data_IF_313107624106
#
_entry.id   IF_313107624106
#
_cell.length_a   1.000
_cell.length_b   1.000
_cell.length_c   1.000
_cell.angle_alpha   90.00
_cell.angle_beta   90.00
_cell.angle_gamma   90.00
#
_symmetry.space_group_name_H-M   'P 1'
#
loop_
_entity.id
_entity.type
_entity.pdbx_description
1 polymer ?
#
# COMPACT_ATOMS: atom_id res chain seq x y z
N UNK A 1 -26.45 0.55 -8.26
CA UNK A 1 -25.64 1.45 -9.17
C UNK A 1 -24.22 1.03 -9.60
N UNK A 2 -24.25 0.63 -10.52
CA UNK A 2 -23.22 0.06 -10.63
C UNK A 2 -21.98 1.21 -11.18
N UNK A 3 -21.26 0.84 -10.21
CA UNK A 3 -19.89 1.73 -10.21
C UNK A 3 -18.81 1.40 -10.87
N UNK A 4 -18.92 1.55 -12.41
CA UNK A 4 -17.61 1.77 -12.98
C UNK A 4 -17.25 2.79 -13.32
N UNK A 5 -15.81 2.51 -12.85
CA UNK A 5 -14.61 3.80 -12.79
C UNK A 5 -14.33 3.77 -14.00
N UNK A 6 -13.39 2.95 -14.78
CA UNK A 6 -13.69 2.63 -16.30
C UNK A 6 -14.31 1.50 -17.45
N UNK A 7 -14.62 1.49 -18.39
CA UNK A 7 -15.39 0.71 -19.03
C UNK A 7 -14.52 -0.21 -19.28
N UNK A 8 -14.62 -1.82 -19.87
CA UNK A 8 -13.69 -2.75 -20.01
C UNK A 8 -12.96 -2.18 -21.29
N UNK A 9 -13.70 -1.50 -22.43
CA UNK A 9 -12.89 -1.09 -23.56
C UNK A 9 -11.59 -0.09 -22.95
N UNK A 10 -11.95 0.73 -22.38
CA UNK A 10 -10.83 1.49 -21.65
C UNK A 10 -9.60 0.97 -20.70
N UNK A 11 -10.51 0.61 -20.03
CA UNK A 11 -9.04 -0.53 -19.26
C UNK A 11 -8.21 -1.55 -20.39
N UNK A 12 -9.24 -2.10 -21.50
CA UNK A 12 -7.73 -2.79 -22.20
C UNK A 12 -7.17 -1.74 -22.82
N UNK A 13 -7.64 -0.32 -23.36
CA UNK A 13 -6.82 0.45 -24.12
C UNK A 13 -5.30 0.98 -22.76
N UNK A 14 -5.52 1.43 -21.89
CA UNK A 14 -5.22 1.55 -20.66
C UNK A 14 -3.95 0.65 -20.56
N UNK A 15 -4.37 -0.67 -20.43
CA UNK A 15 -3.59 -1.87 -20.00
C UNK A 15 -2.27 -2.12 -20.97
N UNK A 16 -2.89 -2.14 -22.58
CA UNK A 16 -2.03 -2.37 -23.49
C UNK A 16 -1.05 -1.24 -23.86
N UNK A 17 -1.56 0.46 -23.56
CA UNK A 17 -0.31 1.44 -23.80
C UNK A 17 0.82 1.16 -22.60
N UNK A 18 0.49 0.86 -21.21
CA UNK A 18 1.40 0.59 -20.18
C UNK A 18 2.88 0.67 -20.92
N UNK A 19 3.68 1.30 -20.33
CA UNK A 19 5.14 1.02 -20.41
C UNK A 19 6.19 1.45 -19.46
N UNK A 20 7.49 0.81 -19.09
CA UNK A 20 8.53 0.78 -18.52
C UNK A 20 9.21 2.61 -18.79
N UNK A 21 9.25 3.70 -17.60
CA UNK A 21 10.17 4.58 -17.98
C UNK A 21 11.43 4.96 -17.46
N UNK A 22 12.40 5.92 -18.19
CA UNK A 22 13.67 6.49 -17.67
C UNK A 22 13.28 7.19 -15.89
N UNK A 23 14.90 7.12 -15.67
CA UNK A 23 14.58 7.83 -13.60
C UNK A 23 14.74 9.51 -14.42
N UNK A 24 14.72 9.93 -15.61
CA UNK A 24 14.80 11.49 -15.85
C UNK A 24 13.51 11.69 -16.26
N UNK A 25 12.28 10.69 -16.84
CA UNK A 25 11.10 10.72 -17.69
C UNK A 25 10.46 10.84 -15.85
N UNK A 26 10.33 10.73 -14.90
CA UNK A 26 9.37 10.69 -13.67
C UNK A 26 9.17 11.72 -13.67
N UNK A 27 7.59 12.27 -13.49
CA UNK A 27 6.72 13.60 -13.93
C UNK A 27 6.63 14.18 -14.91
N UNK A 28 7.46 13.47 -15.88
CA UNK A 28 6.53 13.94 -17.39
C UNK A 28 5.37 14.19 -17.76
N UNK A 29 4.60 14.58 -18.56
CA UNK A 29 3.79 14.70 -19.10
C UNK A 29 3.00 13.30 -19.23
N UNK A 30 3.52 12.32 -20.23
CA UNK A 30 3.63 11.18 -20.57
C UNK A 30 4.16 10.14 -18.93
N UNK A 31 4.43 10.21 -18.55
CA UNK A 31 4.55 10.05 -16.99
C UNK A 31 3.19 9.75 -15.95
N UNK A 32 2.80 10.65 -15.98
CA UNK A 32 1.67 11.99 -15.04
C UNK A 32 0.22 11.22 -16.17
N UNK A 33 0.54 10.89 -17.30
CA UNK A 33 -0.60 10.10 -17.99
C UNK A 33 -0.67 8.58 -17.82
N UNK A 34 0.19 7.83 -17.74
CA UNK A 34 0.21 6.68 -16.85
C UNK A 34 -0.12 6.40 -15.83
N UNK A 35 0.56 7.35 -15.11
CA UNK A 35 -0.02 6.91 -13.87
C UNK A 35 -1.34 7.39 -13.41
N UNK A 36 -2.00 8.58 -13.80
CA UNK A 36 -3.43 8.38 -14.43
C UNK A 36 -4.74 6.96 -14.64
N UNK A 37 -4.06 6.10 -15.40
CA UNK A 37 -4.37 5.39 -16.25
C UNK A 37 -4.41 4.13 -15.09
N UNK A 38 -2.92 3.76 -14.93
CA UNK A 38 -2.74 2.85 -13.32
C UNK A 38 -3.87 3.37 -12.07
N UNK A 39 -3.92 4.61 -11.38
CA UNK A 39 -5.00 5.37 -10.52
C UNK A 39 -6.23 4.60 -10.76
N UNK A 40 -6.90 4.99 -12.16
CA UNK A 40 -8.21 3.80 -12.40
C UNK A 40 -8.16 2.78 -12.51
N UNK A 41 -7.23 2.05 -12.75
CA UNK A 41 -7.08 0.27 -13.09
C UNK A 41 -7.18 0.16 -11.34
N UNK A 42 -6.21 0.77 -10.79
CA UNK A 42 -6.42 0.32 -9.23
C UNK A 42 -7.78 0.47 -8.62
N UNK A 43 -8.62 1.82 -8.76
CA UNK A 43 -9.50 1.83 -8.21
C UNK A 43 -11.04 0.46 -8.89
N UNK A 44 -10.58 0.69 -10.07
CA UNK A 44 -11.75 -0.54 -10.62
C UNK A 44 -11.34 -1.71 -10.42
N UNK A 45 -9.89 -2.14 -10.13
CA UNK A 45 -9.86 -3.52 -9.35
C UNK A 45 -10.40 -4.08 -7.91
N UNK A 46 -10.05 -2.62 -7.13
CA UNK A 46 -10.47 -2.93 -6.07
C UNK A 46 -12.28 -2.84 -5.84
N UNK A 47 -12.77 -2.43 -6.49
CA UNK A 47 -14.49 -2.29 -6.96
C UNK A 47 -14.75 -3.84 -7.30
N UNK A 48 -14.13 -4.20 -8.14
CA UNK A 48 -14.14 -5.78 -9.11
C UNK A 48 -13.92 -6.66 -7.76
N UNK A 49 -12.90 -6.70 -6.74
CA UNK A 49 -12.66 -7.63 -5.54
C UNK A 49 -13.79 -7.12 -4.19
N UNK A 50 -14.22 -6.08 -4.73
CA UNK A 50 -14.93 -5.66 -3.37
C UNK A 50 -16.62 -6.39 -3.82
N UNK A 51 -16.70 -5.96 -4.81
CA UNK A 51 -18.14 -6.31 -5.33
C UNK A 51 -18.06 -7.91 -5.85
N UNK A 52 -17.19 -8.54 -5.45
CA UNK A 52 -17.17 -10.05 -5.90
C UNK A 52 -17.70 -10.51 -6.72
N UNK A 53 -16.98 -9.49 -8.23
CA UNK A 53 -17.66 -9.27 -9.64
C UNK A 53 -16.24 -10.01 -10.37
N UNK A 54 -16.50 -9.85 -12.13
CA UNK A 54 -15.68 -10.11 -12.55
C UNK A 54 -14.43 -9.54 -13.02
N UNK A 55 -13.22 -9.86 -12.65
CA UNK A 55 -11.83 -9.18 -12.04
C UNK A 55 -11.12 -9.00 -13.52
N UNK A 56 -11.87 -8.46 -14.21
CA UNK A 56 -10.83 -8.00 -15.76
C UNK A 56 -9.61 -7.32 -15.46
N UNK A 57 -10.12 -6.40 -14.82
CA UNK A 57 -8.04 -5.52 -14.76
C UNK A 57 -7.22 -6.48 -14.40
N UNK A 58 -7.23 -7.78 -13.40
CA UNK A 58 -6.38 -8.78 -13.24
C UNK A 58 -6.11 -9.60 -14.55
N UNK A 59 -7.15 -10.14 -15.37
CA UNK A 59 -7.26 -10.50 -16.67
C UNK A 59 -6.36 -9.94 -17.97
N UNK A 60 -6.94 -8.59 -17.59
CA UNK A 60 -6.46 -7.81 -18.82
C UNK A 60 -4.37 -7.57 -18.23
N UNK A 61 -4.13 -7.52 -17.29
CA UNK A 61 -2.86 -7.30 -16.78
C UNK A 61 -1.98 -8.70 -17.18
N UNK A 62 -2.78 -9.84 -16.90
CA UNK A 62 -1.96 -11.12 -17.12
C UNK A 62 -1.92 -11.23 -18.06
N UNK A 63 -3.11 -11.28 -19.30
CA UNK A 63 -3.05 -11.44 -21.01
C UNK A 63 -2.12 -10.46 -21.88
N UNK A 64 -2.46 -9.57 -21.31
CA UNK A 64 -1.05 -8.20 -22.09
C UNK A 64 0.75 -8.54 -21.31
N UNK A 65 0.81 -9.26 -20.03
CA UNK A 65 2.03 -8.90 -19.69
C UNK A 65 2.22 -8.00 -19.07
N UNK A 66 1.59 -6.94 -18.29
CA UNK A 66 2.16 -5.59 -18.04
C UNK A 66 2.43 -5.79 -16.31
N UNK A 67 2.02 -6.83 -15.86
CA UNK A 67 2.46 -7.23 -14.32
C UNK A 67 4.23 -6.35 -14.39
N UNK A 68 4.76 -7.35 -14.78
CA UNK A 68 6.65 -6.78 -14.55
C UNK A 68 6.20 -5.21 -15.19
N UNK A 69 6.15 -4.18 -15.92
CA UNK A 69 5.85 -2.95 -16.16
C UNK A 69 5.24 -2.23 -14.68
N UNK A 70 4.51 -2.96 -14.36
CA UNK A 70 3.82 -2.36 -12.89
C UNK A 70 5.09 -2.55 -11.81
N UNK A 71 5.51 -3.55 -11.56
CA UNK A 71 6.58 -4.24 -10.58
C UNK A 71 7.85 -3.35 -10.83
N UNK A 72 8.51 -2.61 -12.12
CA UNK A 72 9.51 -1.82 -12.77
C UNK A 72 8.61 -0.53 -12.11
N UNK A 73 7.94 0.06 -12.51
CA UNK A 73 7.33 1.40 -12.43
C UNK A 73 7.07 1.65 -11.05
N UNK A 74 7.12 0.94 -10.41
CA UNK A 74 6.61 0.89 -8.57
C UNK A 74 8.21 1.05 -7.56
N UNK A 75 9.25 -0.03 -8.30
CA UNK A 75 10.67 -0.15 -8.47
C UNK A 75 11.40 1.38 -8.71
N UNK A 76 10.94 1.93 -10.15
CA UNK A 76 11.69 3.32 -10.76
C UNK A 76 11.09 4.34 -9.31
N UNK A 77 9.94 4.42 -8.67
CA UNK A 77 9.40 5.58 -7.97
C UNK A 77 10.48 5.38 -6.69
N UNK A 78 10.35 3.74 -6.38
CA UNK A 78 11.44 3.77 -4.87
C UNK A 78 12.77 4.51 -5.00
N UNK A 79 13.35 4.21 -6.38
CA UNK A 79 14.97 4.76 -6.74
C UNK A 79 14.85 5.71 -6.79
N UNK A 80 13.87 7.24 -7.38
CA UNK A 80 13.58 8.13 -7.40
C UNK A 80 13.56 8.49 -5.93
N UNK A 81 12.84 8.56 -5.11
CA UNK A 81 12.50 8.75 -3.40
C UNK A 81 13.98 8.43 -2.60
N UNK A 82 15.00 7.70 -3.05
CA UNK A 82 16.33 7.76 -2.12
C UNK A 82 16.80 8.20 -2.79
N UNK A 83 16.93 8.56 -4.41
CA UNK A 83 18.29 9.08 -5.02
C UNK A 83 18.15 10.59 -5.64
N UNK A 84 17.06 10.84 -6.02
CA UNK A 84 16.50 11.80 -6.60
C UNK A 84 15.54 13.17 -5.18
N UNK A 85 15.28 12.62 -5.12
CA UNK A 85 13.56 13.39 -4.13
C UNK A 85 15.08 14.40 -3.00
N UNK A 86 15.81 13.30 -2.00
CA UNK A 86 16.52 14.03 -1.11
C UNK A 86 17.64 15.03 -1.69
N UNK A 87 17.70 15.34 -3.11
CA UNK A 87 18.64 16.50 -3.74
C UNK A 87 17.77 17.34 -4.20
N UNK A 88 16.64 16.71 -4.27
CA UNK A 88 15.41 18.14 -4.96
C UNK A 88 15.32 19.42 -3.85
N UNK A 89 15.27 18.83 -2.85
CA UNK A 89 15.20 19.73 -1.54
C UNK A 89 16.30 20.35 -0.92
N UNK A 90 17.43 19.95 -1.50
CA UNK A 90 18.90 20.56 -0.57
C UNK A 90 19.11 21.59 -1.82
N UNK A 91 18.79 22.02 -2.56
CA UNK A 91 18.90 22.69 -4.01
C UNK A 91 18.63 24.06 -3.33
N UNK A 92 19.42 24.86 -3.53
CA UNK A 92 18.80 26.84 -2.82
C UNK A 92 18.20 27.09 -3.27
N UNK A 93 18.12 26.48 -4.87
CA UNK A 93 17.10 27.39 -5.76
C UNK A 93 15.84 26.93 -5.77
N UNK A 94 14.64 26.03 -5.32
CA UNK A 94 14.16 25.30 -5.06
C UNK A 94 13.16 25.09 -3.77
N UNK A 95 12.06 26.18 -4.20
CA UNK A 95 11.22 26.43 -2.80
C UNK A 95 9.83 26.71 -3.80
N UNK A 96 9.26 25.84 -4.12
CA UNK A 96 7.72 25.57 -4.81
C UNK A 96 6.80 25.88 -4.48
N UNK A 97 6.28 26.92 -4.98
CA UNK A 97 4.63 27.20 -4.31
C UNK A 97 3.56 26.27 -4.38
N UNK A 98 4.04 25.29 -4.77
CA UNK A 98 3.09 23.79 -4.77
C UNK A 98 3.88 22.85 -5.18
N UNK A 99 3.30 21.78 -3.89
CA UNK A 99 4.15 20.38 -4.35
C UNK A 99 3.17 19.31 -4.85
N UNK A 100 2.59 19.31 -5.25
CA UNK A 100 1.37 18.95 -5.59
C UNK A 100 1.79 17.23 -6.61
N UNK A 101 2.82 18.40 -7.81
CA UNK A 101 3.66 17.20 -8.59
C UNK A 101 4.31 16.25 -8.39
N UNK A 102 4.84 16.45 -7.17
CA UNK A 102 5.92 15.60 -6.38
C UNK A 102 5.09 14.84 -5.17
N UNK A 103 4.12 15.40 -4.73
CA UNK A 103 2.89 14.61 -4.13
C UNK A 103 2.77 13.00 -5.05
N UNK A 104 2.40 13.62 -5.95
CA UNK A 104 1.63 12.65 -7.16
C UNK A 104 2.56 11.44 -7.55
N UNK A 105 3.86 12.10 -7.63
CA UNK A 105 4.97 10.88 -7.79
C UNK A 105 5.53 10.28 -6.74
N UNK A 106 5.23 10.79 -6.21
CA UNK A 106 5.10 9.81 -4.22
C UNK A 106 4.41 8.76 -3.89
N UNK A 107 3.27 9.32 -4.44
CA UNK A 107 1.45 8.78 -4.66
C UNK A 107 1.92 7.34 -5.14
N UNK A 108 2.22 7.65 -6.42
CA UNK A 108 2.61 6.58 -7.68
C UNK A 108 2.73 5.58 -7.14
N UNK A 109 3.94 4.70 -6.05
CA UNK A 109 4.33 3.46 -5.83
C UNK A 109 3.23 3.38 -4.49
N UNK A 110 2.29 4.17 -4.07
CA UNK A 110 1.41 3.23 -3.43
C UNK A 110 0.05 3.12 -4.32
N UNK A 111 -0.30 3.55 -5.43
CA UNK A 111 -1.31 3.30 -6.35
C UNK A 111 -0.84 2.07 -6.99
N UNK A 112 0.64 1.94 -7.32
CA UNK A 112 0.82 0.49 -7.98
C UNK A 112 0.77 -0.58 -6.30
N UNK A 113 1.35 -0.25 -5.59
CA UNK A 113 1.52 -1.51 -4.51
C UNK A 113 0.33 -2.15 -4.60
N UNK A 114 -0.82 -0.91 -3.93
CA UNK A 114 -2.01 -1.51 -3.95
C UNK A 114 -3.05 -2.21 -5.40
N UNK A 115 -2.61 -1.81 -6.24
CA UNK A 115 -3.10 -2.94 -7.79
C UNK A 115 -2.07 -4.29 -7.01
N UNK A 116 -1.12 -3.93 -6.95
CA UNK A 116 -0.52 -5.38 -6.72
C UNK A 116 -0.92 -5.81 -5.83
N UNK A 117 -1.46 -5.49 -5.10
CA UNK A 117 -1.35 -6.08 -3.89
C UNK A 117 -3.21 -6.92 -4.17
N UNK A 118 -4.05 -6.03 -4.78
CA UNK A 118 -5.29 -6.61 -5.34
C UNK A 118 -5.27 -7.63 -6.35
N UNK A 119 -4.28 -7.73 -7.24
CA UNK A 119 -4.19 -8.89 -8.28
C UNK A 119 -3.69 -9.91 -7.75
N UNK A 120 -2.66 -9.42 -6.90
CA UNK A 120 -1.56 -10.82 -6.48
C UNK A 120 -2.71 -11.87 -6.16
N UNK A 121 -3.68 -11.40 -5.12
CA UNK A 121 -4.18 -12.43 -4.16
C UNK A 121 -4.34 -14.08 -5.25
N UNK A 122 -4.70 -13.96 -6.85
CA UNK A 122 -4.83 -14.67 -7.56
C UNK A 122 -3.14 -15.29 -7.98
N UNK A 123 -3.06 -16.88 -8.07
CA UNK A 123 -1.66 -17.19 -8.46
C UNK A 123 -1.28 -16.84 -10.01
N UNK A 124 -2.56 -17.25 -10.78
CA UNK A 124 -2.51 -16.23 -12.22
C UNK A 124 -1.24 -15.10 -12.21
N UNK A 125 -1.59 -14.56 -11.08
CA UNK A 125 -1.02 -12.86 -11.41
C UNK A 125 0.46 -13.09 -10.65
N UNK A 126 0.72 -13.97 -9.87
CA UNK A 126 1.85 -14.18 -9.30
C UNK A 126 2.66 -14.88 -10.40
N UNK A 127 2.07 -15.61 -11.15
CA UNK A 127 2.89 -16.30 -12.12
C UNK A 127 3.28 -15.64 -13.30
N UNK A 128 2.32 -14.83 -13.90
CA UNK A 128 2.30 -13.82 -14.58
C UNK A 128 3.41 -12.35 -14.37
N UNK A 129 3.84 -12.71 -13.03
CA UNK A 129 4.88 -11.73 -12.79
C UNK A 129 6.14 -12.31 -13.18
N UNK A 130 6.52 -13.50 -13.58
CA UNK A 130 7.75 -14.01 -14.39
C UNK A 130 8.95 -13.38 -13.02
N UNK A 131 9.80 -13.38 -14.04
CA UNK A 131 11.38 -13.11 -13.38
C UNK A 131 11.47 -11.91 -12.34
N UNK A 132 10.03 -11.02 -12.58
CA UNK A 132 9.66 -9.61 -11.86
C UNK A 132 9.63 -10.07 -10.50
N UNK A 133 8.77 -11.02 -10.46
CA UNK A 133 8.65 -11.63 -8.66
C UNK A 133 10.15 -11.73 -7.92
N UNK A 134 10.86 -11.54 -8.38
CA UNK A 134 12.47 -11.76 -7.45
C UNK A 134 12.64 -9.92 -7.22
N UNK A 135 12.57 -9.13 -8.10
CA UNK A 135 12.60 -7.57 -7.74
C UNK A 135 11.40 -7.43 -6.74
N UNK A 136 10.17 -7.88 -6.92
CA UNK A 136 9.26 -7.58 -5.95
C UNK A 136 9.32 -8.21 -4.29
N UNK A 137 9.72 -9.31 -4.17
CA UNK A 137 10.25 -9.96 -3.06
C UNK A 137 11.41 -9.48 -2.64
N UNK A 138 12.61 -8.64 -3.75
CA UNK A 138 13.58 -7.73 -2.78
C UNK A 138 12.94 -6.73 -2.43
N UNK A 139 11.73 -6.01 -3.33
CA UNK A 139 11.12 -4.70 -2.95
C UNK A 139 10.36 -5.00 -1.53
N UNK A 140 9.74 -6.00 -0.85
CA UNK A 140 9.11 -6.37 0.29
C UNK A 140 10.24 -6.46 1.23
N UNK A 141 11.42 -7.16 1.16
CA UNK A 141 11.99 -7.10 1.92
C UNK A 141 12.54 -5.46 2.78
N UNK A 142 12.46 -4.78 1.93
CA UNK A 142 13.13 -3.60 1.72
C UNK A 142 12.00 -3.04 3.34
N UNK A 143 10.71 -3.05 2.15
CA UNK A 143 9.48 -2.09 2.90
C UNK A 143 9.67 -3.02 4.40
N UNK A 144 9.60 -4.38 4.51
CA UNK A 144 9.39 -4.99 5.83
C UNK A 144 10.47 -4.34 6.81
N UNK A 145 11.72 -4.58 6.12
CA UNK A 145 13.07 -4.13 7.02
C UNK A 145 13.06 -2.80 7.94
N UNK A 146 12.67 -1.87 7.01
CA UNK A 146 11.93 -0.51 7.17
C UNK A 146 11.08 -0.05 8.13
N UNK A 147 9.82 -1.33 7.86
CA UNK A 147 8.90 -1.05 8.89
C UNK A 147 9.35 -1.36 10.10
N UNK A 148 9.70 -2.21 10.78
CA UNK A 148 10.49 -3.31 11.76
C UNK A 148 11.44 -2.23 12.26
N UNK A 149 12.54 -1.50 11.74
CA UNK A 149 13.32 -0.77 11.86
C UNK A 149 13.12 0.57 12.53
N UNK A 150 11.83 0.52 12.49
CA UNK A 150 10.92 2.53 12.54
C UNK A 150 10.50 1.90 13.86
N UNK A 151 9.42 0.99 14.23
CA UNK A 151 8.63 0.32 15.20
C UNK A 151 9.63 0.15 16.32
N UNK A 152 10.79 -0.73 16.54
CA UNK A 152 11.66 -0.56 17.33
C UNK A 152 12.36 0.61 17.95
N UNK A 153 12.45 1.89 17.01
CA UNK A 153 12.85 3.11 17.10
C UNK A 153 11.88 3.61 18.26
N UNK A 154 10.35 4.13 17.43
CA UNK A 154 9.36 4.31 18.12
C UNK A 154 9.30 3.47 19.42
N UNK A 155 8.97 2.30 19.63
CA UNK A 155 9.16 2.01 20.97
C UNK A 155 10.35 2.21 22.12
N UNK A 156 11.59 2.42 21.63
CA UNK A 156 13.15 2.59 22.40
C UNK A 156 12.08 4.38 22.70
N UNK A 157 11.81 5.10 21.85
CA UNK A 157 11.74 6.87 22.01
C UNK A 157 10.08 6.95 22.53
N UNK A 158 9.41 5.80 23.49
CA UNK A 158 8.18 6.56 23.83
C UNK A 158 8.50 6.37 25.45
N UNK A 159 9.79 6.25 25.71
CA UNK A 159 10.19 6.68 27.12
C UNK A 159 10.74 8.35 27.08
N UNK A 160 10.85 9.05 25.98
CA UNK A 160 11.09 10.59 25.85
C UNK A 160 10.40 11.67 25.18
N UNK A 161 9.73 12.45 25.74
CA UNK A 161 9.20 13.57 25.74
C UNK A 161 7.91 13.74 24.38
N UNK A 162 7.21 14.01 25.03
CA UNK A 162 6.01 15.05 24.52
C UNK A 162 6.63 16.33 24.27
N UNK A 163 6.30 16.73 22.99
CA UNK A 163 6.88 18.06 22.36
C UNK A 163 6.13 18.52 21.11
N UNK A 164 4.70 18.31 21.12
CA UNK A 164 3.82 19.12 20.31
C UNK A 164 3.95 20.66 20.33
N UNK A 165 4.91 21.32 19.55
CA UNK A 165 4.49 22.67 19.01
C UNK A 165 4.16 22.79 17.92
N UNK A 166 2.98 23.27 17.37
CA UNK A 166 2.80 23.30 16.31
C UNK A 166 3.57 24.66 15.26
N UNK A 167 4.96 23.96 15.16
CA UNK A 167 4.79 24.83 13.99
C UNK A 167 4.62 24.68 12.46
N UNK A 168 4.56 25.76 12.16
CA UNK A 168 3.60 25.67 10.53
C UNK A 168 5.11 25.25 9.95
N UNK A 169 5.09 24.20 9.70
CA UNK A 169 6.34 23.07 8.58
C UNK A 169 6.06 24.16 7.42
N UNK A 170 7.07 24.35 6.61
CA UNK A 170 7.39 24.51 5.43
C UNK A 170 6.48 23.70 4.37
N UNK A 171 6.00 23.94 3.15
CA UNK A 171 5.50 22.83 2.56
C UNK A 171 6.37 22.03 1.94
N UNK A 172 7.83 22.05 2.07
CA UNK A 172 8.45 20.61 1.88
C UNK A 172 8.30 20.04 3.17
N UNK A 173 8.75 20.25 4.16
CA UNK A 173 8.44 19.56 5.55
C UNK A 173 6.82 18.83 5.30
N UNK A 174 6.09 19.67 4.96
CA UNK A 174 4.93 18.56 5.22
C UNK A 174 4.29 17.47 3.80
N UNK A 175 5.42 18.09 2.75
CA UNK A 175 5.81 16.88 2.12
C UNK A 175 6.35 15.91 2.52
N UNK A 176 7.25 15.80 3.15
CA UNK A 176 8.44 14.79 3.76
C UNK A 176 7.26 13.97 4.72
N UNK A 177 6.65 14.27 5.69
CA UNK A 177 5.67 14.14 6.73
C UNK A 177 4.48 13.09 6.01
N UNK A 178 4.08 13.79 4.64
CA UNK A 178 3.33 12.93 4.16
C UNK A 178 3.62 11.20 3.44
N UNK A 179 5.03 12.32 2.60
CA UNK A 179 6.00 10.57 2.30
C UNK A 179 6.29 9.81 3.24
N UNK A 180 6.20 10.06 4.56
CA UNK A 180 6.77 9.17 5.76
C UNK A 180 5.30 8.55 6.03
N UNK A 181 4.19 9.19 5.94
CA UNK A 181 3.09 8.63 6.20
C UNK A 181 2.57 7.10 4.76
N UNK A 182 2.58 8.34 4.00
CA UNK A 182 2.58 6.93 2.77
C UNK A 182 3.41 5.73 2.69
N UNK A 183 4.52 5.81 3.13
CA UNK A 183 5.55 4.65 3.31
C UNK A 183 5.17 3.63 4.38
N UNK A 184 4.73 4.24 5.33
CA UNK A 184 4.14 2.99 6.29
C UNK A 184 2.58 2.29 5.43
N UNK A 185 2.01 3.15 5.36
CA UNK A 185 0.75 2.76 4.22
C UNK A 185 1.01 1.39 2.95
N UNK A 186 2.25 2.07 2.08
CA UNK A 186 3.25 1.24 1.34
C UNK A 186 3.48 -0.41 2.00
N UNK A 187 4.08 -0.14 2.73
CA UNK A 187 4.89 -1.13 4.11
C UNK A 187 4.14 -2.34 4.21
N UNK A 188 2.73 -1.72 5.00
CA UNK A 188 1.79 -2.40 4.77
C UNK A 188 1.12 -3.27 4.21
N UNK A 189 1.29 -2.65 2.67
CA UNK A 189 0.91 -3.29 1.73
C UNK A 189 1.89 -4.41 1.32
N UNK A 190 2.96 -4.14 1.14
CA UNK A 190 3.97 -5.01 0.74
C UNK A 190 4.43 -6.16 1.83
N UNK A 191 3.41 -6.17 2.90
CA UNK A 191 3.31 -7.22 3.70
C UNK A 191 2.28 -8.11 3.38
N UNK A 192 1.34 -8.08 2.84
CA UNK A 192 0.38 -8.46 2.06
C UNK A 192 0.81 -9.16 1.01
N UNK A 193 1.23 -8.11 -0.06
CA UNK A 193 1.87 -8.93 -1.42
C UNK A 193 3.11 -9.46 -0.97
N UNK A 194 4.04 -9.97 -0.14
CA UNK A 194 4.69 -10.88 0.18
C UNK A 194 3.94 -11.79 0.85
N UNK A 195 2.99 -11.87 1.70
CA UNK A 195 2.25 -13.43 2.02
C UNK A 195 1.61 -13.74 0.56
N UNK A 196 0.92 -13.10 -0.47
CA UNK A 196 0.61 -13.87 -1.67
C UNK A 196 1.90 -14.32 -2.52
N UNK A 197 2.50 -13.93 -2.60
CA UNK A 197 4.27 -14.54 -2.65
C UNK A 197 4.42 -16.20 -2.44
N UNK A 198 3.98 -15.71 -1.01
CA UNK A 198 4.70 -17.31 -0.09
C UNK A 198 3.71 -18.45 -0.58
N UNK A 199 2.25 -17.52 -0.81
CA UNK A 199 0.99 -19.06 -1.06
C UNK A 199 1.11 -19.16 -2.15
N UNK A 200 1.28 -18.60 -3.70
CA UNK A 200 1.52 -18.89 -4.74
C UNK A 200 2.96 -19.38 -5.13
N UNK A 201 4.02 -19.57 -4.70
CA UNK A 201 5.37 -19.74 -5.40
C UNK A 201 5.95 -21.04 -4.86
N UNK A 202 5.96 -21.57 -6.21
CA UNK A 202 6.66 -23.13 -6.27
C UNK A 202 8.58 -23.08 -6.58
N UNK A 203 9.01 -21.50 -7.15
CA UNK A 203 10.03 -21.27 -7.32
C UNK A 203 11.11 -21.37 -6.89
N UNK A 204 11.99 -22.17 -7.30
CA UNK A 204 13.27 -22.52 -6.38
C UNK A 204 14.65 -21.01 -6.04
N UNK A 205 13.78 -20.10 -7.05
CA UNK A 205 15.33 -18.77 -6.77
C UNK A 205 14.27 -18.13 -6.30
N UNK A 206 12.59 -17.57 -5.68
CA UNK A 206 12.24 -17.03 -5.15
C UNK A 206 12.01 -17.74 -3.92
N UNK A 207 12.10 -18.93 -3.40
CA UNK A 207 12.20 -19.68 -2.23
C UNK A 207 13.71 -19.10 -2.08
N UNK A 208 14.36 -19.64 -2.46
CA UNK A 208 15.98 -19.68 -2.17
C UNK A 208 16.13 -17.62 -2.03
N UNK A 209 15.96 -16.83 -2.34
CA UNK A 209 15.79 -15.31 -2.41
C UNK A 209 15.28 -14.80 -0.96
N UNK A 210 13.53 -15.36 -0.82
CA UNK A 210 13.11 -15.16 0.77
C UNK A 210 13.99 -16.11 1.74
N UNK A 211 14.55 -17.23 1.88
CA UNK A 211 14.96 -18.01 3.32
C UNK A 211 16.45 -17.51 3.11
N UNK A 212 17.00 -17.66 1.97
CA UNK A 212 18.50 -17.80 1.95
C UNK A 212 19.10 -16.49 2.30
N UNK A 213 18.84 -15.46 0.97
CA UNK A 213 19.35 -14.18 0.53
C UNK A 213 19.17 -13.27 1.79
N UNK A 214 17.32 -13.10 2.26
CA UNK A 214 16.75 -12.01 2.89
C UNK A 214 16.40 -12.35 4.24
N UNK A 215 16.41 -13.90 4.96
CA UNK A 215 16.04 -14.22 5.58
C UNK A 215 14.43 -14.17 6.20
N UNK A 216 13.58 -14.18 5.24
CA UNK A 216 12.23 -13.36 5.54
C UNK A 216 11.72 -14.09 6.89
N UNK A 217 11.93 -15.14 7.43
CA UNK A 217 10.77 -15.83 8.36
C UNK A 217 11.32 -15.08 9.59
N UNK A 218 13.10 -14.46 10.15
CA UNK A 218 13.27 -13.71 10.97
C UNK A 218 12.89 -12.14 10.92
N UNK A 219 12.93 -11.62 9.96
CA UNK A 219 11.79 -10.28 9.41
C UNK A 219 10.48 -10.34 10.33
N UNK A 220 9.73 -11.09 10.02
CA UNK A 220 8.33 -11.54 9.50
C UNK A 220 8.14 -11.51 11.47
N UNK A 221 9.38 -12.44 12.11
CA UNK A 221 8.96 -12.67 13.98
C UNK A 221 9.00 -11.07 14.34
N UNK A 222 10.56 -10.55 13.98
CA UNK A 222 10.60 -9.11 13.95
C UNK A 222 9.27 -8.44 14.16
N UNK A 223 8.47 -8.52 13.33
CA UNK A 223 7.20 -7.86 12.42
C UNK A 223 6.00 -8.16 13.92
N UNK A 224 6.07 -9.38 14.09
CA UNK A 224 5.40 -10.17 15.42
C UNK A 224 5.69 -9.18 16.15
N UNK A 225 7.11 -9.44 16.68
CA UNK A 225 7.47 -8.58 18.01
C UNK A 225 7.02 -7.49 18.29
N UNK A 226 7.29 -6.35 16.97
CA UNK A 226 7.01 -5.00 17.44
C UNK A 226 5.96 -4.29 17.17
N UNK A 227 5.15 -4.97 16.54
CA UNK A 227 3.66 -5.04 16.04
C UNK A 227 3.21 -3.76 15.34
N UNK A 228 4.08 -3.21 14.61
CA UNK A 228 3.71 -1.66 14.12
C UNK A 228 2.84 -1.13 13.75
N UNK A 229 1.78 -2.06 13.51
CA UNK A 229 -0.02 -1.55 13.38
C UNK A 229 -0.68 -1.59 15.14
N UNK A 230 0.28 -1.57 15.70
CA UNK A 230 -0.31 -1.42 17.41
C UNK A 230 0.20 -0.67 18.21
N UNK A 231 -0.58 0.34 18.68
CA UNK A 231 0.44 1.28 19.29
C UNK A 231 -0.41 1.69 20.41
N UNK A 232 0.07 2.00 22.01
CA UNK A 232 -0.62 2.74 23.18
C UNK A 232 -0.20 4.10 23.39
N UNK A 233 -1.36 4.86 23.17
CA UNK A 233 -1.02 6.37 23.38
C UNK A 233 -2.42 6.88 24.89
N UNK A 234 -1.85 6.81 25.77
CA UNK A 234 -2.87 8.07 26.60
C UNK A 234 -3.29 6.45 27.70
N UNK A 235 -2.91 5.35 27.53
CA UNK A 235 -3.10 3.89 28.27
C UNK A 235 -4.46 3.50 27.57
N UNK A 236 -4.49 3.90 26.21
CA UNK A 236 -5.61 3.62 25.35
C UNK A 236 -4.81 2.77 24.59
N UNK A 237 -5.60 1.54 23.98
CA UNK A 237 -4.61 0.94 22.88
C UNK A 237 -5.40 1.05 21.16
N UNK A 238 -4.32 1.30 20.45
CA UNK A 238 -4.94 1.72 19.32
C UNK A 238 -4.48 1.29 17.67
N UNK A 239 -5.30 -0.09 17.37
CA UNK A 239 -4.45 -0.18 15.82
C UNK A 239 -5.30 0.44 14.83
N UNK A 240 -3.85 0.13 13.43
CA UNK A 240 -4.49 0.38 12.84
C UNK A 240 -5.00 -0.41 11.20
N UNK A 241 -6.54 -0.13 11.10
CA UNK A 241 -7.08 -0.84 10.30
C UNK A 241 -7.72 -0.18 9.36
N UNK A 242 -8.22 -0.47 8.17
CA UNK A 242 -8.52 -0.16 7.26
C UNK A 242 -7.88 1.46 6.47
N UNK A 243 -6.97 1.72 6.66
CA UNK A 243 -6.53 2.66 6.55
C UNK A 243 -6.25 4.40 7.50
N UNK A 244 -6.93 3.58 8.56
CA UNK A 244 -7.02 4.22 9.87
C UNK A 244 -6.56 3.93 11.62
N UNK A 245 -5.87 4.85 12.00
CA UNK A 245 -5.27 4.77 13.63
C UNK A 245 -7.02 4.42 14.27
N UNK A 246 -7.30 3.45 15.08
CA UNK A 246 -8.46 3.18 15.67
C UNK A 246 -8.33 2.67 16.92
N UNK A 247 -9.46 3.50 18.11
CA UNK A 247 -9.16 2.73 19.41
C UNK A 247 -9.54 1.68 19.46
N UNK A 248 -8.99 0.61 20.15
CA UNK A 248 -9.59 -0.87 20.72
C UNK A 248 -10.35 -1.08 21.46
N UNK A 249 -11.69 -1.27 22.00
CA UNK A 249 -12.43 -1.75 23.50
C UNK A 249 -11.63 -2.87 24.01
N UNK A 250 -11.42 -3.13 25.00
CA UNK A 250 -10.95 -3.86 25.71
C UNK A 250 -10.81 -5.03 25.78
N UNK A 251 -11.83 -6.10 25.34
CA UNK A 251 -12.63 -7.23 24.59
C UNK A 251 -12.12 -7.59 23.46
N UNK A 252 -11.68 -6.31 22.82
CA UNK A 252 -11.07 -6.67 21.20
C UNK A 252 -9.63 -6.49 21.03
N UNK A 253 -9.25 -6.31 22.26
CA UNK A 253 -7.47 -6.32 22.01
C UNK A 253 -6.68 -7.21 21.69
N UNK A 254 -7.43 -8.37 22.05
CA UNK A 254 -6.68 -9.73 21.30
C UNK A 254 -7.39 -10.06 20.03
N UNK A 255 -8.31 -9.57 19.61
CA UNK A 255 -8.76 -10.27 18.55
C UNK A 255 -7.15 -9.33 17.31
N UNK A 256 -7.08 -10.72 16.45
CA UNK A 256 -6.32 -10.34 15.62
C UNK A 256 -6.83 -9.65 14.29
N UNK A 257 -5.59 -8.73 13.89
CA UNK A 257 -6.24 -7.81 12.60
C UNK A 257 -5.92 -8.59 11.25
N UNK A 258 -6.20 -7.96 10.63
CA UNK A 258 -5.61 -8.45 8.63
C UNK A 258 -4.57 -8.95 8.50
N UNK A 259 -3.61 -7.49 9.45
CA UNK A 259 -2.18 -7.69 8.81
C UNK A 259 -1.34 -8.72 10.17
N UNK A 260 -1.75 -9.53 11.15
CA UNK A 260 -1.10 -10.29 11.98
C UNK A 260 -1.34 -11.54 11.17
N UNK A 261 -2.78 -11.38 10.60
CA UNK A 261 -3.03 -12.76 9.46
C UNK A 261 -1.98 -13.12 8.66
N UNK A 262 -1.59 -12.04 7.48
CA UNK A 262 -0.47 -12.13 6.44
C UNK A 262 0.82 -12.25 6.98
N UNK A 263 1.09 -11.77 8.77
CA UNK A 263 2.48 -12.39 9.17
C UNK A 263 2.32 -14.07 9.41
N UNK A 264 1.40 -14.06 10.09
CA UNK A 264 1.77 -15.67 10.28
C UNK A 264 1.30 -16.89 9.05
N UNK A 265 0.46 -16.15 8.46
CA UNK A 265 0.16 -16.98 7.11
C UNK A 265 1.31 -16.87 6.49
N UNK A 266 2.36 -16.00 5.95
CA UNK A 266 3.64 -16.02 5.94
C UNK A 266 4.28 -16.81 6.34
N UNK A 267 4.67 -16.67 7.31
CA UNK A 267 5.40 -17.84 8.38
C UNK A 267 5.23 -19.07 8.18
N UNK A 268 3.89 -19.59 8.29
CA UNK A 268 3.09 -21.06 8.49
C UNK A 268 3.64 -21.61 6.88
N UNK A 269 4.18 -20.67 5.90
CA UNK A 269 3.91 -21.39 4.23
C UNK A 269 5.42 -21.07 4.50
N UNK A 270 6.48 -20.76 4.83
CA UNK A 270 7.68 -20.47 4.97
C UNK A 270 8.63 -21.41 5.58
N UNK A 271 7.35 -21.87 6.70
CA UNK A 271 8.28 -22.63 7.65
C UNK A 271 7.52 -24.12 7.74
N UNK A 272 6.85 -24.44 6.80
CA UNK A 272 5.81 -25.62 7.10
C UNK A 272 5.95 -26.35 5.41
N UNK A 273 6.26 -25.54 4.44
CA UNK A 273 6.36 -26.05 3.20
C UNK A 273 7.49 -26.94 3.25
N UNK A 274 7.69 -28.08 2.16
CA UNK A 274 8.83 -29.12 2.49
C UNK A 274 9.87 -28.64 2.02
N UNK A 275 9.63 -27.87 0.23
CA UNK A 275 10.73 -27.11 -0.19
C UNK A 275 11.46 -26.33 0.47
N UNK A 276 10.53 -25.66 1.10
CA UNK A 276 11.14 -24.29 2.53
C UNK A 276 11.94 -24.94 3.21
N UNK A 277 11.52 -25.99 3.60
CA UNK A 277 12.22 -26.50 5.00
C UNK A 277 13.66 -27.20 4.34
N UNK A 278 13.52 -27.75 3.46
CA UNK A 278 15.05 -28.30 2.76
C UNK A 278 16.01 -27.43 2.64
N UNK A 279 15.56 -26.27 2.15
CA UNK A 279 16.61 -24.98 2.24
C UNK A 279 16.85 -24.06 3.06
N UNK A 280 15.95 -23.85 4.19
CA UNK A 280 16.14 -22.93 5.45
C UNK A 280 17.58 -23.46 6.08
N UNK A 281 18.07 -22.70 6.51
CA UNK A 281 19.33 -23.08 7.76
C UNK A 281 18.79 -23.05 8.90
N UNK A 282 18.00 -23.66 9.78
CA UNK A 282 18.20 -23.76 10.75
C UNK A 282 19.27 -23.82 12.19
N UNK A 283 20.04 -22.42 11.40
CA UNK A 283 21.13 -22.47 12.80
C UNK A 283 20.83 -21.93 14.21
N UNK A 284 21.87 -21.53 15.10
CA UNK A 284 21.37 -21.53 16.26
C UNK A 284 20.62 -20.02 16.34
N UNK A 285 21.26 -18.61 15.88
CA UNK A 285 20.50 -17.48 15.92
C UNK A 285 19.16 -17.77 14.89
N UNK A 286 18.79 -18.46 14.10
CA UNK A 286 17.69 -18.25 12.91
C UNK A 286 16.80 -19.29 13.75
N UNK A 287 16.78 -20.23 14.94
CA UNK A 287 16.23 -21.29 15.50
C UNK A 287 15.61 -20.16 16.78
N UNK A 288 17.04 -19.72 17.35
CA UNK A 288 16.52 -18.83 18.49
C UNK A 288 15.70 -18.00 18.27
N UNK A 289 15.80 -16.88 16.93
CA UNK A 289 14.78 -16.33 16.86
C UNK A 289 13.29 -16.91 16.33
N UNK A 290 12.94 -18.01 15.73
CA UNK A 290 11.40 -18.47 15.98
C UNK A 290 11.34 -19.20 16.68
N UNK A 291 11.97 -19.45 17.58
CA UNK A 291 11.58 -19.95 19.08
C UNK A 291 10.59 -18.71 20.20
N UNK A 292 10.83 -17.82 19.51
CA UNK A 292 10.17 -16.83 20.31
C UNK A 292 8.26 -16.35 19.82
N UNK A 293 8.41 -17.04 18.90
CA UNK A 293 7.16 -17.24 18.08
C UNK A 293 6.04 -17.86 19.31
N UNK A 294 6.60 -18.73 19.90
CA UNK A 294 5.79 -19.44 20.76
C UNK A 294 4.99 -18.62 22.32
N UNK A 295 5.53 -17.43 22.44
CA UNK A 295 5.30 -17.05 23.42
C UNK A 295 4.03 -15.79 22.81
N UNK A 296 3.63 -15.91 21.37
CA UNK A 296 2.92 -14.67 20.52
C UNK A 296 1.61 -15.87 20.37
N UNK A 297 2.07 -17.55 20.34
CA UNK A 297 0.64 -18.64 19.73
C UNK A 297 -0.10 -18.59 21.48
N UNK A 298 -0.98 -17.54 21.13
CA UNK A 298 -1.47 -18.01 22.71
C UNK A 298 -2.93 -18.51 21.91
N UNK A 299 -3.88 -19.50 23.15
CA UNK A 299 -5.02 -20.16 23.03
C UNK A 299 -6.19 -19.36 21.97
N UNK A 300 -6.17 -18.09 22.04
CA UNK A 300 -6.84 -17.08 21.67
C UNK A 300 -6.75 -16.59 19.94
N UNK A 301 -4.98 -16.67 19.93
CA UNK A 301 -4.74 -16.31 18.63
C UNK A 301 -4.77 -17.83 18.05
N UNK A 302 -4.72 -19.25 18.37
CA UNK A 302 -5.24 -20.47 17.84
C UNK A 302 -7.10 -20.53 17.18
N UNK A 303 -7.39 -20.06 18.21
CA UNK A 303 -9.12 -20.02 18.25
C UNK A 303 -9.17 -19.31 16.75
N UNK A 304 -8.68 -17.80 16.23
CA UNK A 304 -8.91 -16.86 15.63
C UNK A 304 -8.24 -17.81 14.25
N UNK A 305 -7.24 -18.22 14.37
CA UNK A 305 -6.52 -19.32 13.35
C UNK A 305 -6.02 -20.79 13.22
N UNK A 306 -7.12 -21.72 13.54
CA UNK A 306 -7.24 -23.15 14.23
C UNK A 306 -5.57 -23.61 13.10
N UNK A 307 -5.17 -23.04 11.67
CA UNK A 307 -3.91 -23.77 11.02
C UNK A 307 -2.96 -23.81 12.35
N UNK A 308 -2.42 -22.74 13.01
CA UNK A 308 -1.59 -22.35 13.34
C UNK A 308 -0.89 -23.48 14.42
N UNK A 309 -2.40 -24.36 14.92
CA UNK A 309 -1.53 -25.31 15.19
C UNK A 309 -0.65 -25.92 14.87
N UNK A 310 -0.13 -26.62 14.01
CA UNK A 310 0.71 -27.06 12.79
C UNK A 310 2.19 -26.31 13.53
N UNK A 311 1.57 -24.82 13.13
CA UNK A 311 2.95 -24.22 13.41
C UNK A 311 3.64 -24.28 14.91
N UNK A 312 2.75 -24.11 15.46
CA UNK A 312 2.99 -24.39 17.12
C UNK A 312 3.45 -25.97 17.46
N UNK A 313 3.04 -26.73 17.07
CA UNK A 313 3.40 -28.32 17.20
C UNK A 313 4.98 -28.02 16.52
N UNK A 314 5.38 -27.69 15.27
CA UNK A 314 6.52 -27.50 14.24
C UNK A 314 7.95 -26.80 15.24
N UNK A 315 7.21 -25.49 15.82
CA UNK A 315 7.88 -24.93 16.89
C UNK A 315 8.76 -25.55 17.97
N UNK A 316 7.34 -26.41 18.59
CA UNK A 316 7.56 -27.16 20.04
C UNK A 316 8.70 -28.49 19.77
N UNK A 317 8.75 -28.99 18.61
CA UNK A 317 9.51 -29.77 18.21
C UNK A 317 10.67 -29.23 17.69
N UNK A 318 11.13 -28.19 16.90
CA UNK A 318 12.13 -27.34 16.81
C UNK A 318 12.82 -27.06 17.74
N UNK A 319 12.34 -26.88 19.47
CA UNK A 319 13.19 -26.38 20.06
C UNK A 319 13.68 -27.30 21.39
N UNK A 320 13.38 -28.77 20.89
CA UNK A 320 14.03 -30.10 21.21
C UNK A 320 15.16 -30.74 20.53
N UNK A 321 14.59 -30.14 18.91
CA UNK A 321 15.07 -31.06 18.18
C UNK A 321 16.04 -30.39 17.47
N UNK A 322 17.38 -30.74 16.88
CA UNK A 322 18.38 -29.75 15.82
C UNK A 322 17.74 -30.81 14.39
N UNK A 323 17.38 -29.57 13.42
CA UNK A 323 17.63 -30.23 11.99
C UNK A 323 18.45 -30.24 11.52
N UNK A 324 18.78 -31.50 10.34
CA UNK A 324 19.94 -31.74 9.46
C UNK A 324 20.25 -30.27 9.07
N UNK A 325 21.10 -29.57 8.87
CA UNK A 325 21.95 -28.62 7.58
C UNK A 325 21.59 -28.81 6.58
N UNK A 326 21.02 -27.45 5.81
CA UNK A 326 20.31 -28.04 4.42
C UNK A 326 21.73 -27.66 3.72
N UNK A 327 21.36 -29.22 2.40
CA UNK A 327 22.19 -29.97 1.52
C UNK A 327 22.76 -28.27 0.72
N UNK A 328 24.16 -28.16 0.42
CA UNK A 328 24.86 -27.18 -0.39
C UNK A 328 24.64 -28.10 -1.90
N UNK A 329 23.13 -27.58 -2.54
CA UNK A 329 23.31 -27.75 -3.87
C UNK A 329 23.64 -26.97 -4.79
N UNK A 330 24.51 -26.84 -6.28
CA UNK A 330 25.04 -26.03 -6.89
C UNK A 330 23.19 -25.69 -8.05
N UNK A 331 22.62 -24.50 -7.54
CA UNK A 331 21.43 -24.02 -7.75
C UNK A 331 21.78 -22.83 -9.27
N UNK A 332 21.34 -23.32 -10.48
CA UNK A 332 21.17 -21.66 -11.27
C UNK A 332 20.15 -20.90 -10.97
N UNK A 333 20.31 -19.66 -10.47
CA UNK A 333 19.15 -19.27 -9.79
C UNK A 333 19.34 -17.43 -10.62
N UNK A 334 18.00 -17.40 -11.03
CA UNK A 334 17.44 -15.98 -11.49
C UNK A 334 17.94 -14.88 -10.26
N UNK A 335 18.11 -13.72 -11.02
CA UNK A 335 18.57 -12.62 -10.13
C UNK A 335 17.96 -11.75 -10.19
N UNK A 336 17.45 -11.05 -9.58
CA UNK A 336 16.47 -9.49 -9.96
C UNK A 336 17.52 -8.34 -10.21
N UNK A 337 16.74 -8.10 -11.48
CA UNK A 337 17.69 -6.98 -11.92
C UNK A 337 17.06 -5.35 -12.09
N UNK A 338 15.61 -5.23 -11.85
CA UNK A 338 15.47 -3.92 -12.00
C UNK A 338 15.92 -2.68 -11.09
N UNK A 339 16.36 -2.88 -9.92
CA UNK A 339 16.35 -2.09 -9.19
C UNK A 339 17.90 -1.89 -9.57
N UNK A 340 18.99 -3.15 -9.83
CA UNK A 340 20.22 -2.31 -9.90
C UNK A 340 20.64 -1.75 -11.39
N UNK A 341 19.51 -2.22 -12.44
CA UNK A 341 19.82 -1.86 -13.72
C UNK A 341 19.46 -0.33 -13.51
N UNK A 342 18.56 -0.12 -13.04
CA UNK A 342 18.09 1.80 -13.05
C UNK A 342 19.24 2.24 -12.13
N UNK A 343 20.07 1.85 -11.39
CA UNK A 343 20.79 2.60 -10.24
C UNK A 343 21.85 2.22 -11.14
N UNK A 344 22.75 1.43 -11.82
CA UNK A 344 23.74 1.39 -12.89
C UNK A 344 23.49 2.63 -14.09
N UNK A 345 22.79 2.78 -14.97
CA UNK A 345 22.30 3.44 -15.47
C UNK A 345 22.48 5.03 -15.66
N UNK A 346 22.22 5.68 -14.15
CA UNK A 346 21.23 6.67 -13.28
C UNK A 346 22.77 7.24 -12.76
N UNK A 347 23.89 6.33 -12.49
CA UNK A 347 25.38 6.42 -11.30
C UNK A 347 26.23 7.99 -11.73
N UNK A 348 26.25 8.31 -11.06
CA UNK A 348 27.02 9.51 -11.22
C UNK A 348 26.00 10.82 -11.53
N UNK A 349 24.32 10.41 -12.14
CA UNK A 349 23.62 11.50 -12.71
C UNK A 349 23.04 12.14 -11.74
N UNK A 350 22.51 11.96 -10.69
CA UNK A 350 21.54 11.62 -9.49
C UNK A 350 21.11 13.26 -9.38
N UNK A 351 22.26 14.07 -9.63
CA UNK A 351 22.13 15.88 -8.93
C UNK A 351 21.70 16.67 -10.12
N UNK A 352 22.18 15.73 -11.49
CA UNK A 352 21.82 16.19 -13.20
C UNK A 352 20.30 16.05 -13.51
N UNK A 353 20.20 15.16 -12.69
CA UNK A 353 18.48 14.73 -12.98
C UNK A 353 17.72 15.38 -11.75
N UNK A 354 17.85 15.57 -10.64
CA UNK A 354 17.46 16.29 -10.05
C UNK A 354 17.15 18.12 -10.62
N UNK A 355 18.12 18.41 -10.70
CA UNK A 355 18.03 19.87 -11.35
C UNK A 355 17.61 19.82 -12.99
N UNK A 356 17.55 18.83 -13.67
CA UNK A 356 16.71 18.93 -14.74
C UNK A 356 15.30 18.70 -14.63
N UNK A 357 14.80 17.66 -13.48
CA UNK A 357 13.49 17.60 -12.95
C UNK A 357 12.91 18.86 -12.25
N UNK A 358 13.38 19.20 -11.90
CA UNK A 358 13.19 21.19 -11.03
C UNK A 358 12.91 22.07 -12.27
N UNK A 359 13.49 21.92 -13.04
CA UNK A 359 13.44 23.19 -14.06
C UNK A 359 12.18 22.68 -15.09
N UNK A 360 12.32 21.57 -15.19
CA UNK A 360 11.50 21.20 -16.19
C UNK A 360 10.14 19.92 -16.01
N UNK A 361 10.30 19.77 -14.82
CA UNK A 361 8.94 19.23 -14.36
C UNK A 361 8.13 19.62 -13.27
N UNK A 362 9.19 19.98 -12.49
CA UNK A 362 8.42 20.58 -11.13
C UNK A 362 8.56 21.94 -10.45
N UNK A 363 8.34 22.87 -11.98
CA UNK A 363 8.06 24.24 -11.92
C UNK A 363 6.96 24.39 -12.49
N UNK A 364 5.76 23.46 -12.41
CA UNK A 364 4.22 23.61 -13.43
C UNK A 364 3.87 25.14 -13.29
N UNK A 365 3.40 25.64 -14.49
CA UNK A 365 2.25 26.75 -14.50
C UNK A 365 1.13 26.59 -13.86
N UNK A 366 0.82 27.85 -14.05
CA UNK A 366 -0.84 27.78 -12.94
C UNK A 366 -1.89 27.27 -13.84
N UNK A 367 -1.65 27.47 -15.22
CA UNK A 367 -2.92 26.65 -15.86
C UNK A 367 -2.71 25.56 -16.14
N UNK A 368 -1.25 24.63 -15.99
CA UNK A 368 -1.22 23.24 -15.59
C UNK A 368 -1.38 22.36 -14.53
N UNK A 369 -1.45 22.98 -13.25
CA UNK A 369 -1.94 23.06 -12.13
C UNK A 369 -3.12 22.57 -11.97
N UNK A 370 -4.35 23.93 -12.72
CA UNK A 370 -5.74 23.99 -12.77
C UNK A 370 -5.85 22.72 -13.77
N UNK A 371 -5.66 22.32 -14.90
CA UNK A 371 -6.23 21.11 -15.72
C UNK A 371 -5.93 20.07 -14.65
N UNK A 372 -4.62 20.07 -14.27
CA UNK A 372 -4.18 18.37 -13.29
C UNK A 372 -5.68 18.08 -12.32
N UNK A 373 -6.18 19.78 -11.31
CA UNK A 373 -6.89 19.43 -10.67
C UNK A 373 -7.66 19.46 -10.74
N UNK A 374 -9.00 19.75 -12.39
CA UNK A 374 -9.73 19.13 -13.26
C UNK A 374 -9.82 17.59 -13.22
N UNK A 375 -8.43 16.90 -13.72
CA UNK A 375 -8.50 15.87 -14.12
C UNK A 375 -8.85 15.02 -13.02
N UNK A 376 -7.98 15.23 -11.94
CA UNK A 376 -8.36 14.81 -10.28
C UNK A 376 -9.71 14.57 -9.85
N UNK A 377 -10.23 15.63 -10.12
CA UNK A 377 -11.82 15.90 -9.59
C UNK A 377 -12.62 15.56 -10.42
N UNK A 378 -12.70 15.17 -11.78
CA UNK A 378 -13.10 13.92 -12.62
C UNK A 378 -13.27 12.62 -11.89
N UNK A 379 -11.60 11.89 -11.82
CA UNK A 379 -11.09 10.86 -11.18
C UNK A 379 -11.74 10.47 -10.09
N UNK A 380 -11.46 10.95 -8.99
CA UNK A 380 -11.90 11.26 -7.97
C UNK A 380 -13.46 11.66 -7.67
N UNK A 381 -14.06 11.31 -8.33
CA UNK A 381 -15.92 11.87 -8.49
C UNK A 381 -16.32 11.29 -6.91
N UNK A 382 -17.27 12.05 -6.10
CA UNK A 382 -18.01 11.83 -5.08
C UNK A 382 -18.15 10.44 -5.07
N UNK A 383 -19.27 9.92 -5.74
CA UNK A 383 -19.78 8.33 -6.20
C UNK A 383 -18.65 7.26 -5.86
N UNK A 384 -17.62 7.31 -6.68
CA UNK A 384 -16.39 6.47 -6.68
C UNK A 384 -15.51 6.57 -5.14
N UNK A 385 -15.34 7.81 -4.26
CA UNK A 385 -15.02 7.46 -3.38
C UNK A 385 -15.46 7.19 -2.56
N UNK A 386 -16.47 7.18 -2.67
CA UNK A 386 -17.47 6.41 -1.60
C UNK A 386 -17.42 4.95 -1.93
N UNK A 387 -18.04 4.32 -3.00
CA UNK A 387 -17.87 3.08 -3.28
C UNK A 387 -16.43 2.18 -3.06
N UNK A 388 -15.11 2.69 -2.81
CA UNK A 388 -14.25 2.50 -1.81
C UNK A 388 -13.67 2.30 -0.61
N UNK A 389 -14.96 3.34 0.10
CA UNK A 389 -14.72 2.87 1.10
C UNK A 389 -15.30 1.65 2.28
N UNK A 390 -14.28 1.24 2.79
CA UNK A 390 -14.86 0.15 4.01
C UNK A 390 -16.09 0.16 4.60
N UNK A 391 -16.48 1.30 5.32
CA UNK A 391 -17.54 1.10 5.41
C UNK A 391 -18.85 1.76 5.17
N UNK A 392 -19.77 1.00 5.00
CA UNK A 392 -21.53 1.31 4.53
C UNK A 392 -21.67 2.79 5.17
N UNK A 393 -22.13 4.04 4.35
CA UNK A 393 -22.71 4.97 4.81
C UNK A 393 -23.89 4.45 5.91
N UNK A 394 -24.13 5.47 7.28
CA UNK A 394 -24.94 5.11 8.02
C UNK A 394 -26.20 6.09 8.11
N UNK A 395 -27.26 6.15 7.94
CA UNK A 395 -28.68 7.15 7.94
C UNK A 395 -28.70 8.04 9.06
N UNK A 396 -28.26 9.21 9.06
CA UNK A 396 -28.20 10.08 9.35
C UNK A 396 -29.15 10.67 10.67
N UNK A 397 -30.85 9.46 10.48
CA UNK A 397 -32.00 9.76 11.31
C UNK A 397 -31.97 8.07 12.04
N UNK A 398 -31.53 7.25 11.57
CA UNK A 398 -31.52 6.06 12.61
C UNK A 398 -30.28 5.15 12.67
N UNK A 399 -29.15 5.63 11.95
CA UNK A 399 -27.94 4.65 12.26
C UNK A 399 -27.65 3.30 11.38
N UNK A 400 -29.06 3.15 10.82
CA UNK A 400 -29.15 1.43 9.96
C UNK A 400 -27.91 2.10 8.85
N UNK A 401 -27.86 0.93 7.90
CA UNK A 401 -26.80 1.09 6.94
C UNK A 401 -27.92 2.11 5.83
N UNK A 402 -27.42 2.98 5.20
CA UNK A 402 -28.17 3.77 3.79
C UNK A 402 -27.54 3.54 3.00
N UNK A 403 -28.83 3.90 1.27
CA UNK A 403 -28.14 3.19 0.40
C UNK A 403 -28.79 4.46 -0.72
N UNK A 404 -29.18 5.98 0.47
CA UNK A 404 -29.80 6.90 -0.62
C UNK A 404 -28.83 8.02 -0.01
N UNK A 405 -28.69 9.45 -0.97
CA UNK A 405 -28.78 10.18 -0.46
C UNK A 405 -29.69 11.43 -0.72
N UNK A 406 -29.44 12.34 -0.01
CA UNK A 406 -30.41 13.88 -0.22
C UNK A 406 -30.41 13.74 -1.55
N UNK A 407 -31.24 14.29 -2.31
CA UNK A 407 -31.16 14.32 -3.48
C UNK A 407 -31.13 16.04 -4.20
N UNK A 408 -30.82 16.60 -3.21
CA UNK A 408 -31.03 18.11 -3.00
C UNK A 408 -29.33 18.77 -2.83
N UNK A 409 -28.98 18.13 -1.67
CA UNK A 409 -27.60 18.74 -1.05
C UNK A 409 -26.12 17.72 -1.18
N UNK A 410 -26.56 16.44 -1.60
CA UNK A 410 -26.02 15.22 -1.77
C UNK A 410 -25.17 14.71 -0.29
N UNK A 411 -24.70 15.43 0.65
CA UNK A 411 -24.54 15.72 1.67
C UNK A 411 -25.07 14.43 2.86
N UNK A 412 -26.14 14.28 3.34
CA UNK A 412 -26.19 13.53 4.27
C UNK A 412 -27.25 12.20 3.49
N UNK A 413 -27.01 11.05 4.11
CA UNK A 413 -27.34 9.62 3.89
C UNK A 413 -28.54 9.32 4.61
N UNK A 414 -29.75 8.37 3.67
CA UNK A 414 -30.69 7.85 4.89
C UNK A 414 -30.45 6.22 3.79
N UNK A 415 -31.71 5.63 4.60
CA UNK A 415 -31.83 3.95 4.58
C UNK A 415 -33.17 3.94 3.66
N UNK A 416 -33.85 5.11 3.90
CA UNK A 416 -35.32 5.22 3.45
C UNK A 416 -36.02 7.01 2.95
N UNK A 417 -37.02 7.22 2.34
CA UNK A 417 -37.40 8.32 2.10
C UNK A 417 -38.24 8.96 3.40
N UNK A 418 -38.54 8.07 4.15
CA UNK A 418 -38.97 8.36 5.60
C UNK A 418 -38.39 8.81 6.48
N UNK A 419 -37.08 8.09 6.96
CA UNK A 419 -36.05 8.58 7.44
C UNK A 419 -35.51 10.40 7.42
N UNK A 420 -35.55 10.49 5.81
CA UNK A 420 -35.20 11.91 5.28
C UNK A 420 -35.99 12.88 5.71
N UNK A 421 -37.50 12.32 6.08
CA UNK A 421 -38.62 13.59 6.25
C UNK A 421 -38.77 13.39 7.73
N UNK A 422 -38.27 11.79 8.63
CA UNK A 422 -38.03 12.49 9.77
C UNK A 422 -36.86 13.29 10.45
N UNK A 423 -36.27 13.37 9.57
CA UNK A 423 -34.57 13.87 10.09
C UNK A 423 -35.07 15.48 9.36
N UNK A 424 -35.89 15.67 8.65
CA UNK A 424 -35.81 17.19 7.83
C UNK A 424 -35.77 17.94 8.28
N UNK A 425 -36.35 18.54 9.45
CA UNK A 425 -36.50 19.22 10.76
C UNK A 425 -34.93 20.02 11.16
N UNK A 426 -34.18 19.13 11.69
CA UNK A 426 -32.38 18.71 11.49
C UNK A 426 -31.81 19.25 10.38
N UNK A 427 -32.09 18.73 9.37
CA UNK A 427 -31.16 18.68 8.20
C UNK A 427 -31.21 19.43 7.20
N UNK A 428 -32.27 20.39 7.03
CA UNK A 428 -32.68 21.44 6.02
C UNK A 428 -31.77 22.55 6.37
N UNK A 429 -31.02 22.87 7.45
CA UNK A 429 -30.70 24.45 6.95
C UNK A 429 -29.32 23.83 6.85
N UNK A 430 -28.52 22.39 6.87
CA UNK A 430 -27.37 22.24 6.47
C UNK A 430 -27.54 22.08 5.06
N UNK A 431 -28.44 21.47 4.77
CA UNK A 431 -28.69 21.07 3.23
C UNK A 431 -28.87 22.29 2.25
N UNK A 432 -29.44 23.30 3.21
CA UNK A 432 -29.22 24.47 2.13
C UNK A 432 -27.82 25.33 2.20
N UNK A 433 -26.95 25.33 2.94
CA UNK A 433 -25.50 25.87 3.37
C UNK A 433 -25.01 24.68 2.07
N UNK A 434 -25.30 24.10 1.90
CA UNK A 434 -24.25 22.69 1.21
C UNK A 434 -24.37 22.50 -0.03
N UNK A 435 -26.08 22.57 -0.68
CA UNK A 435 -26.35 23.13 -1.92
C UNK A 435 -25.87 24.98 -2.37
N UNK A 436 -25.62 25.82 -1.26
CA UNK A 436 -25.44 26.83 -2.02
C UNK A 436 -24.14 26.93 -2.04
N UNK A 437 -22.80 25.96 -1.73
CA UNK A 437 -21.77 25.99 -1.52
C UNK A 437 -20.95 25.07 -2.98
N UNK A 438 -22.05 24.27 -3.05
CA UNK A 438 -21.61 23.18 -4.56
C UNK A 438 -22.13 24.33 -5.42
N UNK A 439 -23.17 24.93 -5.73
CA UNK A 439 -23.68 25.80 -6.75
C UNK A 439 -22.39 26.81 -7.16
N UNK A 440 -21.85 27.60 -5.42
CA UNK A 440 -21.02 28.42 -5.62
C UNK A 440 -19.68 28.19 -6.97
N UNK A 441 -19.10 26.86 -6.05
CA UNK A 441 -18.00 26.20 -6.57
C UNK A 441 -18.31 26.05 -7.66
N UNK A 442 -19.69 25.61 -8.65
CA UNK A 442 -19.66 24.96 -10.01
C UNK A 442 -19.69 26.46 -10.34
N UNK A 443 -20.21 27.63 -10.18
CA UNK A 443 -20.33 28.75 -11.08
C UNK A 443 -18.68 29.05 -11.07
N UNK A 444 -18.08 28.85 -10.20
CA UNK A 444 -16.28 29.88 -9.79
C UNK A 444 -15.87 28.69 -10.69
N UNK A 445 -15.85 27.61 -11.20
CA UNK A 445 -15.24 26.63 -12.16
C UNK A 445 -15.88 27.00 -13.71
N UNK A 446 -17.02 27.47 -14.01
CA UNK A 446 -17.93 27.77 -15.43
C UNK A 446 -17.68 29.19 -15.61
N UNK A 447 -17.65 30.15 -14.41
CA UNK A 447 -17.07 31.42 -15.45
C UNK A 447 -15.44 31.58 -15.45
N UNK A 448 -14.68 30.68 -14.92
CA UNK A 448 -13.42 30.65 -15.12
C UNK A 448 -12.56 30.00 -16.84
N UNK A 449 -13.49 28.90 -17.07
CA UNK A 449 -13.58 28.61 -17.98
C UNK A 449 -13.67 29.34 -19.37
#
# INVERSE_FOLDING_TARGET
MDTSVILPVEAEGFVQSLETFSLKEVGSERWFRQHEYIEKLNMQAILNASAMHDEFIKELLVSFGKIPVLVHEMILVEVWKHKVFPILYQLQDFNPNNTFHLYMVIHHEATVINLLETIMYHKDSCEAADDSVLDLVDYCHRKLTLLASKAVRECATTNQHNLTGEAVGSSIEELQMQNAALEFEISLKAVSVLRYITDHTESISVINRMLCTHNMPCVLVQLIDCCPWSRCKEGEVEKYINGRWQKIPVEDRLKMTKLDGQVWISLYNLLLKEDCQRKYDFNNFNKNQLLKLRGFLTEVLIDQLPNLVELQRYLAHLAVTDPAPPKKELILEQIPEMWNHIVRENSGRWKAIAKYQVKETFSPSESDLRLQAQRLAKMYNLDVMESLLPEKPKCGSCGKEATKRCSRCQGEWYCHRECQVKHWSKHKRACQLMAEATEKIQRDLHINS
#
